data_IF_197264185682
#
_entry.id   IF_197264185682
#
_cell.length_a   1.000
_cell.length_b   1.000
_cell.length_c   1.000
_cell.angle_alpha   90.00
_cell.angle_beta   90.00
_cell.angle_gamma   90.00
#
_symmetry.space_group_name_H-M   'P 1'
#
loop_
_entity.id
_entity.type
_entity.pdbx_description
1 polymer ?
#
# COMPACT_ATOMS: atom_id res chain seq x y z
N UNK A 1 3.49 36.33 65.93
CA UNK A 1 1.90 36.12 65.23
C UNK A 1 2.13 37.77 64.67
N UNK A 2 3.01 37.02 63.20
CA UNK A 2 2.67 36.46 62.16
C UNK A 2 2.05 37.21 61.28
N UNK A 3 2.30 37.98 60.29
CA UNK A 3 2.67 37.47 58.76
C UNK A 3 1.45 38.27 58.25
N UNK A 4 1.05 39.38 57.77
CA UNK A 4 -0.44 39.78 57.54
C UNK A 4 -0.26 41.37 57.06
N UNK A 5 0.85 41.81 56.08
CA UNK A 5 0.94 42.65 55.47
C UNK A 5 2.23 43.10 54.06
N UNK A 6 2.73 41.24 53.64
CA UNK A 6 3.35 41.48 52.54
C UNK A 6 2.28 40.54 51.88
N UNK A 7 1.43 40.53 51.73
CA UNK A 7 0.61 39.62 50.68
C UNK A 7 -0.43 40.76 49.95
N UNK A 8 -0.31 41.36 49.49
CA UNK A 8 -0.97 42.42 48.59
C UNK A 8 0.06 43.55 47.48
N UNK A 9 1.62 42.92 47.31
CA UNK A 9 2.14 43.79 46.39
C UNK A 9 3.10 42.61 45.79
N UNK A 10 2.57 41.71 44.80
CA UNK A 10 2.97 40.38 44.00
C UNK A 10 1.83 39.90 43.61
N UNK A 11 0.97 40.44 42.45
CA UNK A 11 -0.46 40.14 41.93
C UNK A 11 -0.33 40.69 40.62
N UNK A 12 0.76 41.36 40.13
CA UNK A 12 0.49 41.97 38.72
C UNK A 12 2.54 42.64 38.55
N UNK A 13 2.13 41.85 37.71
CA UNK A 13 4.01 41.09 36.73
C UNK A 13 4.60 40.18 37.16
N UNK A 14 4.23 38.94 36.34
CA UNK A 14 4.92 38.15 35.89
C UNK A 14 3.83 37.33 34.53
N UNK A 15 3.53 37.76 33.76
CA UNK A 15 3.86 37.91 32.25
C UNK A 15 3.98 35.90 32.21
N UNK A 16 3.19 35.49 31.34
CA UNK A 16 2.68 34.96 30.44
C UNK A 16 3.70 33.73 30.27
N UNK A 17 3.36 32.54 31.06
CA UNK A 17 4.09 31.19 30.63
C UNK A 17 2.63 30.14 30.07
N UNK A 18 2.02 31.09 28.81
CA UNK A 18 0.95 29.87 27.91
C UNK A 18 2.08 28.63 27.96
N UNK A 19 1.78 27.84 28.46
CA UNK A 19 2.09 26.13 28.08
C UNK A 19 1.34 26.01 26.39
N UNK A 20 2.29 26.51 25.64
CA UNK A 20 2.47 26.09 24.24
C UNK A 20 2.96 25.02 24.35
N UNK A 21 2.25 23.96 24.53
CA UNK A 21 1.92 22.86 24.28
C UNK A 21 2.46 22.38 22.80
N UNK A 22 3.47 22.36 22.10
CA UNK A 22 3.74 22.02 20.84
C UNK A 22 3.46 20.38 20.47
N UNK A 23 1.99 20.90 19.93
CA UNK A 23 1.58 19.33 19.43
C UNK A 23 3.12 18.89 17.84
N UNK A 24 3.85 18.42 18.42
CA UNK A 24 4.68 18.39 17.37
C UNK A 24 4.29 17.56 16.25
N UNK A 25 3.18 18.04 15.46
CA UNK A 25 2.59 17.63 13.95
C UNK A 25 4.13 16.88 13.37
N UNK A 26 4.47 16.17 12.86
CA UNK A 26 5.28 15.61 12.11
C UNK A 26 5.17 16.62 10.79
N UNK A 27 6.66 16.98 10.61
CA UNK A 27 7.22 17.81 9.75
C UNK A 27 7.02 16.99 8.72
N UNK A 28 7.15 15.60 8.65
CA UNK A 28 7.23 14.35 7.40
C UNK A 28 6.01 14.77 6.82
N UNK A 29 4.43 15.11 7.78
CA UNK A 29 3.09 14.51 6.89
C UNK A 29 2.75 16.18 6.26
N UNK A 30 3.39 17.09 6.33
CA UNK A 30 3.53 18.65 5.79
C UNK A 30 4.22 18.82 4.47
N UNK A 31 5.10 17.98 4.53
CA UNK A 31 6.02 18.52 3.31
C UNK A 31 5.81 17.17 2.16
N UNK A 32 4.88 16.29 2.21
CA UNK A 32 4.41 15.54 1.38
C UNK A 32 3.21 16.57 0.60
N UNK A 33 2.58 17.65 1.38
CA UNK A 33 1.09 18.02 1.20
C UNK A 33 1.68 19.06 0.04
N UNK A 34 2.99 19.35 0.20
CA UNK A 34 3.32 20.80 -1.24
C UNK A 34 4.17 20.43 -2.45
N UNK A 35 4.65 18.88 -2.33
CA UNK A 35 4.98 17.97 -3.18
C UNK A 35 4.67 17.69 -3.95
N UNK A 36 3.39 17.47 -4.00
CA UNK A 36 1.91 17.28 -5.24
C UNK A 36 1.29 18.28 -5.61
N UNK A 37 2.52 19.25 -6.40
CA UNK A 37 2.25 19.88 -7.68
C UNK A 37 2.41 18.66 -8.94
N UNK A 38 1.03 18.37 -8.73
CA UNK A 38 0.55 17.35 -9.81
C UNK A 38 2.17 16.17 -10.44
N UNK A 39 2.11 14.69 -9.80
CA UNK A 39 2.78 14.08 -10.74
C UNK A 39 2.02 13.75 -11.95
N UNK A 40 1.68 14.58 -13.03
CA UNK A 40 1.36 14.36 -13.87
C UNK A 40 2.30 13.68 -14.88
N UNK A 41 2.03 12.13 -14.75
CA UNK A 41 3.16 11.24 -15.47
C UNK A 41 2.76 11.88 -17.23
N UNK A 42 4.07 11.87 -17.50
CA UNK A 42 4.55 12.47 -18.78
C UNK A 42 3.56 11.39 -19.62
N UNK A 43 3.05 12.08 -20.56
CA UNK A 43 2.27 11.48 -21.70
C UNK A 43 1.16 10.18 -21.17
N UNK A 44 0.36 10.56 -20.27
CA UNK A 44 -0.73 9.50 -19.58
C UNK A 44 -2.23 10.23 -20.53
N UNK A 45 -2.82 8.89 -21.04
CA UNK A 45 -4.14 9.33 -21.39
C UNK A 45 -4.89 8.42 -20.48
N UNK A 46 -6.24 8.72 -20.27
CA UNK A 46 -6.96 8.77 -19.01
C UNK A 46 -6.70 7.38 -18.39
N UNK A 47 -6.56 6.25 -19.00
CA UNK A 47 -6.40 5.16 -18.50
C UNK A 47 -5.11 4.29 -18.60
N UNK A 48 -4.06 4.85 -19.50
CA UNK A 48 -3.02 3.73 -19.77
C UNK A 48 -1.62 5.35 -19.38
N UNK A 49 -0.64 5.05 -18.76
CA UNK A 49 1.01 5.22 -18.87
C UNK A 49 1.45 4.99 -19.97
N UNK A 50 1.95 5.96 -20.69
CA UNK A 50 3.03 6.07 -21.72
C UNK A 50 4.59 5.97 -21.59
N UNK A 51 5.26 4.90 -21.69
CA UNK A 51 6.69 5.40 -21.02
C UNK A 51 7.78 5.62 -22.29
N UNK A 52 8.06 6.20 -22.46
CA UNK A 52 8.95 6.00 -23.33
C UNK A 52 10.40 5.53 -22.42
N UNK A 53 11.07 4.43 -23.19
CA UNK A 53 11.94 3.59 -22.81
C UNK A 53 13.55 4.06 -24.10
N UNK A 54 14.67 3.99 -23.28
CA UNK A 54 15.72 4.02 -24.19
C UNK A 54 16.37 2.52 -23.86
N UNK A 55 17.41 1.76 -25.39
CA UNK A 55 17.80 1.04 -25.86
C UNK A 55 19.04 1.35 -26.33
N UNK A 56 19.82 0.22 -25.91
CA UNK A 56 20.98 -0.44 -26.73
C UNK A 56 21.27 -0.52 -28.43
N UNK A 57 20.97 0.43 -29.02
CA UNK A 57 20.58 0.15 -30.37
C UNK A 57 22.23 0.19 -31.52
N UNK A 58 23.36 0.09 -30.76
CA UNK A 58 24.50 0.20 -31.32
C UNK A 58 24.96 -1.16 -32.34
N UNK A 59 25.50 -0.98 -33.45
CA UNK A 59 25.79 -2.12 -34.45
C UNK A 59 26.87 -2.44 -34.17
N UNK A 60 28.07 -2.10 -33.52
CA UNK A 60 28.96 -2.77 -33.22
C UNK A 60 29.41 -2.00 -31.60
N UNK A 61 30.78 -2.33 -30.79
CA UNK A 61 31.22 -2.20 -29.97
C UNK A 61 32.34 -0.60 -30.07
N UNK A 62 32.25 0.19 -31.21
CA UNK A 62 33.12 1.55 -31.54
C UNK A 62 32.16 2.48 -30.89
N UNK A 63 30.68 2.67 -31.17
CA UNK A 63 29.96 3.38 -31.14
C UNK A 63 28.50 3.55 -30.42
N UNK A 64 28.50 3.92 -29.02
CA UNK A 64 27.17 3.84 -28.90
C UNK A 64 25.85 4.81 -29.97
N UNK A 65 24.82 3.68 -29.95
CA UNK A 65 23.61 4.49 -30.09
C UNK A 65 22.52 3.88 -29.71
N UNK A 66 21.61 4.90 -29.40
CA UNK A 66 20.19 4.70 -28.89
C UNK A 66 19.05 4.85 -29.49
N UNK A 67 18.26 3.49 -29.27
CA UNK A 67 16.60 3.58 -29.87
C UNK A 67 15.73 3.91 -29.13
N UNK A 68 14.76 4.44 -29.33
CA UNK A 68 13.49 5.17 -28.54
C UNK A 68 12.27 3.55 -28.71
N UNK A 69 11.92 3.02 -27.57
CA UNK A 69 10.87 2.19 -27.45
C UNK A 69 9.48 2.67 -26.66
N UNK A 70 8.68 2.84 -26.96
CA UNK A 70 7.12 3.27 -26.08
C UNK A 70 6.67 1.99 -26.34
N UNK A 71 6.14 2.31 -24.39
CA UNK A 71 5.38 0.68 -23.65
C UNK A 71 4.17 1.42 -22.92
N UNK A 72 3.16 0.88 -23.71
CA UNK A 72 1.75 1.32 -22.93
C UNK A 72 1.58 0.75 -21.93
N UNK A 73 1.24 0.89 -20.57
CA UNK A 73 0.93 0.25 -18.83
C UNK A 73 0.03 0.76 -18.69
N UNK A 74 -1.34 0.07 -18.15
CA UNK A 74 -2.52 0.20 -17.51
C UNK A 74 -2.29 0.75 -16.32
N UNK A 75 -2.96 1.81 -16.36
CA UNK A 75 -2.60 2.89 -14.96
C UNK A 75 -3.22 1.86 -13.50
N UNK A 76 -4.54 1.13 -13.92
CA UNK A 76 -4.97 0.46 -12.79
C UNK A 76 -4.32 -0.77 -12.15
N UNK A 77 -3.61 -1.44 -13.04
CA UNK A 77 -2.59 -2.58 -13.09
C UNK A 77 -1.49 -1.95 -12.54
N UNK A 78 -0.83 -1.02 -12.82
CA UNK A 78 0.21 -0.46 -12.48
C UNK A 78 0.04 -0.29 -10.69
N UNK A 79 -0.84 0.65 -10.77
CA UNK A 79 -1.31 1.14 -9.20
C UNK A 79 -1.37 -0.14 -8.63
N UNK A 80 -2.44 -1.10 -8.53
CA UNK A 80 -2.65 -2.41 -8.59
C UNK A 80 -1.41 -3.57 -7.99
N UNK A 81 -0.27 -3.40 -8.52
CA UNK A 81 0.73 -3.93 -8.50
C UNK A 81 1.79 -3.43 -7.55
N UNK A 82 1.56 -1.71 -7.04
CA UNK A 82 2.19 -1.05 -6.30
C UNK A 82 1.77 -1.30 -4.49
N UNK A 83 0.13 -1.45 -4.88
CA UNK A 83 -0.78 -1.81 -3.22
C UNK A 83 -0.55 -2.95 -3.12
N UNK A 84 0.22 -4.09 -3.52
CA UNK A 84 0.37 -5.21 -3.47
C UNK A 84 1.98 -5.14 -2.66
N UNK A 85 2.80 -4.51 -3.48
CA UNK A 85 4.39 -4.09 -2.73
C UNK A 85 4.38 -3.80 -1.79
N UNK A 86 3.51 -2.73 -1.35
CA UNK A 86 3.40 -1.89 -0.01
C UNK A 86 2.81 -2.56 0.94
N UNK A 87 2.22 -3.59 0.80
CA UNK A 87 1.57 -4.72 1.62
C UNK A 87 2.09 -5.51 1.68
N UNK A 88 2.95 -6.29 0.95
CA UNK A 88 4.03 -7.07 1.35
C UNK A 88 5.35 -6.42 1.86
N UNK A 89 5.51 -5.09 1.90
CA UNK A 89 6.72 -4.48 2.64
C UNK A 89 5.83 -4.25 4.13
N UNK A 90 4.19 -4.32 4.14
CA UNK A 90 4.01 -3.99 5.62
C UNK A 90 3.89 -2.38 6.06
N UNK A 91 3.73 -2.24 7.49
CA UNK A 91 3.29 -0.85 8.10
C UNK A 91 4.74 -0.45 8.08
N UNK A 92 4.36 0.88 8.30
CA UNK A 92 5.60 2.00 9.32
C UNK A 92 6.68 1.32 10.30
N UNK A 93 7.68 1.13 10.69
CA UNK A 93 8.21 0.93 12.40
C UNK A 93 7.49 1.35 12.61
N UNK A 94 6.87 2.38 13.11
CA UNK A 94 6.66 2.96 14.31
C UNK A 94 5.16 3.17 14.19
N UNK A 95 4.49 2.55 13.63
CA UNK A 95 3.20 2.13 13.41
C UNK A 95 2.69 0.81 14.40
N UNK A 96 1.54 1.07 14.93
CA UNK A 96 1.18 -0.19 15.71
C UNK A 96 0.21 -1.45 14.91
N UNK A 97 0.12 -0.96 13.41
CA UNK A 97 -0.55 -2.00 12.60
C UNK A 97 0.04 -2.98 12.71
N UNK A 98 -0.23 -4.14 12.24
CA UNK A 98 0.19 -5.68 11.40
C UNK A 98 0.22 -6.07 10.56
N UNK A 99 1.59 -6.28 10.05
CA UNK A 99 2.05 -6.66 8.40
C UNK A 99 0.66 -7.80 8.06
N UNK A 100 0.11 -8.25 6.66
CA UNK A 100 -0.83 -9.45 6.38
C UNK A 100 -0.10 -10.33 6.04
N UNK A 101 0.94 -10.09 4.78
CA UNK A 101 1.62 -11.01 4.65
C UNK A 101 2.95 -11.48 5.00
N UNK A 102 3.82 -12.86 4.86
CA UNK A 102 4.90 -13.13 5.32
C UNK A 102 5.92 -12.46 4.70
N UNK A 103 7.16 -11.87 5.52
CA UNK A 103 7.90 -10.69 5.06
C UNK A 103 8.64 -10.97 3.76
N UNK A 104 8.63 -12.51 3.73
CA UNK A 104 9.29 -13.35 2.19
C UNK A 104 8.74 -12.97 1.33
N UNK A 105 7.44 -13.10 1.19
CA UNK A 105 6.44 -12.94 0.15
C UNK A 105 6.64 -12.02 -1.06
N UNK A 106 6.91 -12.18 -1.85
CA UNK A 106 7.15 -11.84 -3.55
C UNK A 106 5.61 -11.92 -4.50
N UNK A 107 5.17 -10.77 -5.17
CA UNK A 107 4.61 -10.53 -6.16
C UNK A 107 5.07 -11.48 -7.35
N UNK A 108 4.41 -12.35 -7.59
CA UNK A 108 5.32 -13.22 -9.05
C UNK A 108 4.09 -12.32 -10.47
N UNK A 109 3.06 -12.26 -10.90
CA UNK A 109 2.60 -11.41 -11.17
C UNK A 109 1.43 -10.31 -11.06
N UNK A 110 0.61 -9.47 -11.77
CA UNK A 110 -0.59 -8.59 -11.42
C UNK A 110 -1.31 -8.58 -12.89
N UNK A 111 -2.61 -9.10 -12.36
CA UNK A 111 -2.88 -8.66 -13.68
C UNK A 111 -4.65 -8.19 -13.68
N UNK A 112 -5.13 -7.33 -14.50
CA UNK A 112 -6.87 -6.71 -14.56
C UNK A 112 -7.24 -7.67 -15.07
N UNK A 113 -8.31 -8.78 -15.04
CA UNK A 113 -9.42 -8.93 -15.97
C UNK A 113 -10.67 -9.16 -15.48
N UNK A 114 -11.80 -9.06 -15.94
CA UNK A 114 -13.26 -9.23 -15.65
C UNK A 114 -13.77 -8.39 -14.41
N UNK A 115 -13.04 -7.46 -13.98
CA UNK A 115 -13.31 -6.41 -12.94
C UNK A 115 -12.34 -7.16 -11.97
N UNK A 116 -11.69 -8.37 -11.94
CA UNK A 116 -10.67 -9.27 -11.41
C UNK A 116 -9.64 -9.30 -10.95
N UNK A 117 -9.26 -8.88 -9.93
CA UNK A 117 -7.61 -8.76 -9.61
C UNK A 117 -6.93 -10.15 -9.63
N UNK A 118 -5.85 -10.72 -10.34
CA UNK A 118 -5.24 -11.91 -10.19
C UNK A 118 -3.84 -11.57 -9.29
N UNK A 119 -3.74 -11.96 -8.24
CA UNK A 119 -2.78 -11.48 -7.89
C UNK A 119 -1.75 -13.22 -7.27
N UNK A 120 -0.93 -12.84 -7.94
CA UNK A 120 0.12 -14.14 -8.11
C UNK A 120 1.10 -14.28 -7.03
N UNK A 121 1.14 -14.59 -6.06
CA UNK A 121 2.46 -14.79 -4.90
C UNK A 121 3.13 -15.82 -4.80
N UNK A 122 4.43 -15.72 -4.20
CA UNK A 122 5.65 -17.03 -4.24
C UNK A 122 4.55 -17.62 -3.15
N UNK A 123 5.57 -18.96 -3.24
CA UNK A 123 5.26 -19.92 -1.79
C UNK A 123 4.84 -19.48 -0.39
N UNK A 124 6.16 -18.34 -0.06
CA UNK A 124 5.87 -17.74 1.00
C UNK A 124 4.96 -16.96 1.51
N UNK A 125 4.05 -16.81 0.22
CA UNK A 125 2.65 -16.11 1.17
C UNK A 125 1.47 -17.31 1.79
N UNK A 126 1.91 -18.68 1.62
CA UNK A 126 1.00 -19.74 1.81
C UNK A 126 1.65 -20.38 2.82
N UNK A 127 1.60 -20.19 4.39
CA UNK A 127 1.44 -20.89 5.48
C UNK A 127 0.31 -20.71 6.63
N UNK A 128 0.52 -21.90 7.37
CA UNK A 128 -0.16 -21.87 8.20
C UNK A 128 -0.91 -20.17 9.03
N UNK A 129 -1.87 -20.14 9.23
CA UNK A 129 -2.28 -19.05 10.25
C UNK A 129 -3.85 -19.62 11.04
N UNK A 130 -3.52 -18.37 12.02
CA UNK A 130 -4.82 -18.32 12.86
C UNK A 130 -5.96 -17.76 12.08
N UNK A 131 -7.44 -18.54 12.18
CA UNK A 131 -8.49 -17.34 11.36
C UNK A 131 -8.53 -16.08 11.70
N UNK A 132 -8.52 -15.59 12.76
CA UNK A 132 -8.24 -14.10 12.87
C UNK A 132 -7.03 -13.82 11.58
N UNK A 133 -6.02 -14.12 11.75
CA UNK A 133 -4.92 -13.77 11.20
C UNK A 133 -5.02 -13.85 9.45
N UNK A 134 -5.46 -15.23 9.08
CA UNK A 134 -5.82 -15.34 7.75
C UNK A 134 -7.37 -14.41 7.15
N UNK A 135 -8.19 -14.54 8.20
CA UNK A 135 -9.02 -12.70 7.88
C UNK A 135 -8.75 -11.48 7.44
N UNK A 136 -7.62 -11.26 8.24
CA UNK A 136 -7.30 -9.96 7.97
C UNK A 136 -6.10 -9.56 6.89
N UNK A 137 -5.97 -11.06 6.66
CA UNK A 137 -5.13 -10.83 5.60
C UNK A 137 -5.64 -10.87 4.07
N UNK A 138 -6.66 -11.45 4.33
CA UNK A 138 -7.80 -12.00 3.45
C UNK A 138 -8.78 -10.53 3.23
N UNK A 139 -9.06 -10.16 4.29
CA UNK A 139 -9.59 -8.50 3.98
C UNK A 139 -8.69 -7.21 3.89
N UNK A 140 -7.40 -7.74 4.25
CA UNK A 140 -6.27 -6.37 3.84
C UNK A 140 -5.95 -6.66 2.56
N UNK A 141 -5.77 -7.71 1.98
CA UNK A 141 -5.95 -7.88 -0.04
C UNK A 141 -6.83 -6.68 -0.96
N UNK A 142 -8.31 -7.70 -0.69
CA UNK A 142 -9.48 -7.28 -1.08
C UNK A 142 -9.73 -5.85 -1.21
N UNK A 143 -9.60 -5.56 0.64
CA UNK A 143 -10.40 -4.24 0.36
C UNK A 143 -9.19 -3.23 -0.04
N UNK A 144 -7.95 -3.38 -0.30
CA UNK A 144 -6.59 -2.40 -0.67
C UNK A 144 -7.25 -2.62 -2.24
N UNK A 145 -7.15 -3.77 -2.83
CA UNK A 145 -6.95 -3.59 -4.56
C UNK A 145 -8.89 -3.51 -4.94
N UNK A 146 -9.86 -3.38 -3.70
CA UNK A 146 -11.16 -2.56 -4.45
C UNK A 146 -11.32 -1.66 -4.37
N UNK A 147 -10.71 -0.82 -3.62
CA UNK A 147 -10.48 0.32 -3.51
C UNK A 147 -10.09 1.17 -5.02
N UNK A 148 -9.58 0.28 -6.09
CA UNK A 148 -9.69 0.74 -7.19
C UNK A 148 -11.28 0.39 -8.33
N UNK A 149 -11.65 1.40 -8.49
CA UNK A 149 -12.96 1.43 -9.59
C UNK A 149 -13.09 0.23 -10.48
N UNK A 150 -12.18 -0.25 -10.88
CA UNK A 150 -12.12 -1.19 -11.57
C UNK A 150 -11.73 -3.03 -11.81
N UNK A 151 -11.50 -2.49 -9.96
CA UNK A 151 -11.88 -4.13 -9.49
C UNK A 151 -12.82 -4.32 -8.37
N UNK A 152 -13.74 -5.44 -8.27
CA UNK A 152 -14.32 -5.92 -7.28
C UNK A 152 -14.72 -6.79 -6.62
N UNK A 153 -13.53 -7.67 -7.31
CA UNK A 153 -13.02 -9.24 -6.70
C UNK A 153 -11.46 -9.41 -6.91
N UNK A 154 -11.04 -10.19 -5.34
CA UNK A 154 -9.32 -10.76 -6.00
C UNK A 154 -9.63 -12.36 -6.45
N UNK A 155 -8.57 -12.78 -7.47
CA UNK A 155 -8.02 -14.18 -7.26
C UNK A 155 -6.50 -13.92 -7.00
N UNK A 156 -6.44 -14.69 -5.50
CA UNK A 156 -4.90 -15.35 -5.30
C UNK A 156 -4.60 -16.76 -6.22
N UNK A 157 -3.73 -16.38 -6.48
CA UNK A 157 -2.78 -17.86 -6.70
C UNK A 157 -1.15 -17.65 -6.13
N UNK A 158 -0.63 -19.10 -6.11
CA UNK A 158 0.46 -18.90 -5.56
C UNK A 158 1.04 -20.16 -6.57
N UNK A 159 3.04 -19.63 -6.86
CA UNK A 159 3.54 -20.23 -7.25
C UNK A 159 2.52 -20.68 -9.23
N UNK A 160 2.15 -19.43 -10.12
CA UNK A 160 1.26 -19.88 -10.94
C UNK A 160 -0.66 -20.87 -10.80
N UNK A 161 -0.30 -21.37 -9.71
CA UNK A 161 -1.34 -22.62 -9.64
C UNK A 161 -2.69 -21.83 -8.61
N UNK A 162 -3.70 -22.44 -8.82
CA UNK A 162 -5.02 -22.22 -8.26
C UNK A 162 -4.76 -22.67 -6.66
N UNK A 163 -5.06 -22.76 -5.76
CA UNK A 163 -4.90 -22.65 -4.01
C UNK A 163 -6.51 -22.39 -3.44
N UNK A 164 -6.59 -23.14 -2.60
CA UNK A 164 -7.87 -23.74 -1.97
C UNK A 164 -7.61 -22.31 -0.99
N UNK A 165 -6.44 -22.41 -0.01
CA UNK A 165 -6.64 -21.63 0.89
C UNK A 165 -5.33 -21.00 1.14
N UNK A 166 -4.98 -19.65 1.99
CA UNK A 166 -4.13 -18.99 2.06
C UNK A 166 -2.81 -19.35 3.16
N UNK A 167 -4.08 -19.74 4.72
CA UNK A 167 -3.55 -19.87 5.99
C UNK A 167 -4.37 -21.26 6.31
N UNK A 168 -5.34 -22.09 5.83
CA UNK A 168 -6.29 -23.06 5.76
C UNK A 168 -7.97 -22.94 6.67
N UNK A 169 -8.12 -21.82 6.59
CA UNK A 169 -9.76 -21.47 7.53
C UNK A 169 -10.55 -21.45 6.05
N UNK A 170 -9.76 -20.64 4.93
CA UNK A 170 -10.63 -19.71 4.27
C UNK A 170 -10.85 -20.29 2.83
N UNK A 171 -11.78 -20.60 2.09
CA UNK A 171 -11.74 -21.18 0.89
C UNK A 171 -11.56 -19.84 -0.07
N UNK A 172 -10.54 -19.95 -0.96
CA UNK A 172 -9.86 -19.07 -1.89
C UNK A 172 -9.89 -19.58 -3.32
N UNK A 173 -10.48 -20.84 -3.55
CA UNK A 173 -10.49 -21.23 -4.73
C UNK A 173 -11.19 -20.45 -6.02
N UNK A 174 -12.01 -19.54 -5.22
CA UNK A 174 -13.08 -18.82 -6.45
C UNK A 174 -12.24 -17.36 -6.31
N UNK A 175 -12.40 -16.73 -7.01
CA UNK A 175 -12.32 -14.73 -6.62
C UNK A 175 -13.36 -14.28 -5.65
N UNK A 176 -12.37 -13.37 -4.87
CA UNK A 176 -13.64 -12.76 -3.46
C UNK A 176 -13.54 -11.67 -3.58
N UNK A 177 -14.86 -11.25 -3.51
CA UNK A 177 -14.97 -9.34 -3.00
C UNK A 177 -15.56 -9.21 -1.41
N UNK A 178 -15.31 -8.05 -1.34
CA UNK A 178 -16.05 -7.65 -0.09
C UNK A 178 -17.28 -8.28 0.91
N UNK A 179 -18.03 -8.93 -0.01
CA UNK A 179 -19.20 -9.43 0.40
C UNK A 179 -18.79 -11.26 0.54
N UNK A 180 -18.23 -11.53 -0.17
CA UNK A 180 -17.68 -12.93 -0.42
C UNK A 180 -17.00 -14.08 1.01
N UNK A 181 -16.46 -13.07 1.28
CA UNK A 181 -15.42 -13.32 2.54
C UNK A 181 -16.14 -13.98 3.97
N UNK A 182 -16.88 -13.62 4.11
CA UNK A 182 -17.68 -14.20 5.56
C UNK A 182 -18.40 -15.51 4.83
N UNK A 183 -18.53 -15.92 3.88
CA UNK A 183 -19.20 -17.00 3.50
C UNK A 183 -18.52 -18.38 2.84
N UNK A 184 -16.76 -17.31 2.64
CA UNK A 184 -15.80 -18.48 2.54
C UNK A 184 -15.26 -18.94 3.44
N UNK A 185 -15.59 -18.51 4.90
CA UNK A 185 -14.78 -19.70 6.00
C UNK A 185 -15.27 -21.04 5.88
N UNK A 186 -14.06 -21.43 5.75
CA UNK A 186 -14.34 -23.05 6.50
C UNK A 186 -14.76 -23.65 7.87
N UNK A 187 -15.74 -24.07 7.86
CA UNK A 187 -16.44 -25.00 9.04
C UNK A 187 -15.62 -26.15 9.85
#
# INVERSE_FOLDING_TARGET
MKKWVIISICCLLTLSLILSGCEKKDKLSIQNKEKIEKITLPNSKDDVIDLELYFDSSKDNKQSEIAKEERLIKKDEFIGELIIHELIKGPTVNSKLRPILPKNTRLLSFSIKDKIAYVNLSKEASTKMSSNKEEASLKGLIWSLTSLSSIEKVKILVENKNIDTLGGNFDISKPLGKTDLDNAKKK
#
